data_IF_551432167314
#
_entry.id   IF_551432167314
#
_cell.length_a   1.000
_cell.length_b   1.000
_cell.length_c   1.000
_cell.angle_alpha   90.00
_cell.angle_beta   90.00
_cell.angle_gamma   90.00
#
_symmetry.space_group_name_H-M   'P 1'
#
loop_
_entity.id
_entity.type
_entity.pdbx_description
1 polymer ?
#
# COMPACT_ATOMS: atom_id res chain seq x y z
N UNK A 1 -6.97 -68.27 -43.26
CA UNK A 1 -8.21 -68.19 -42.54
C UNK A 1 -7.94 -67.83 -41.21
N UNK A 2 -8.31 -66.93 -40.43
CA UNK A 2 -8.93 -65.75 -40.93
C UNK A 2 -9.13 -64.74 -39.90
N UNK A 3 -10.16 -63.60 -40.61
CA UNK A 3 -10.54 -62.95 -40.07
C UNK A 3 -10.08 -61.65 -38.46
N UNK A 4 -10.36 -60.27 -38.61
CA UNK A 4 -11.30 -59.77 -39.02
C UNK A 4 -11.12 -58.18 -38.77
N UNK A 5 -11.26 -57.04 -39.96
CA UNK A 5 -12.05 -56.76 -40.30
C UNK A 5 -12.81 -55.17 -39.22
N UNK A 6 -12.63 -53.86 -39.85
CA UNK A 6 -13.06 -52.66 -39.75
C UNK A 6 -14.58 -52.97 -39.65
N UNK A 7 -15.41 -51.88 -38.84
CA UNK A 7 -15.21 -50.36 -39.21
C UNK A 7 -15.84 -49.28 -37.99
N UNK A 8 -15.26 -48.09 -38.35
CA UNK A 8 -15.97 -46.79 -37.71
C UNK A 8 -17.12 -46.65 -37.69
N UNK A 9 -18.20 -45.66 -36.52
CA UNK A 9 -19.44 -45.50 -36.63
C UNK A 9 -19.41 -43.98 -36.52
N UNK A 10 -19.40 -43.41 -37.20
CA UNK A 10 -20.03 -41.82 -37.53
C UNK A 10 -21.91 -41.71 -36.61
N UNK A 11 -22.07 -41.14 -35.92
CA UNK A 11 -23.26 -40.57 -34.80
C UNK A 11 -22.93 -39.21 -34.69
N UNK A 12 -24.11 -39.02 -35.87
CA UNK A 12 -24.66 -37.22 -35.61
C UNK A 12 -25.76 -36.92 -34.91
N UNK A 13 -25.50 -36.32 -33.79
CA UNK A 13 -26.83 -35.76 -33.01
C UNK A 13 -27.34 -34.30 -33.36
N UNK A 14 -28.39 -35.15 -33.71
CA UNK A 14 -29.53 -34.47 -34.10
C UNK A 14 -30.50 -33.01 -33.44
N UNK A 15 -30.69 -32.29 -34.02
CA UNK A 15 -31.55 -30.67 -33.14
C UNK A 15 -32.93 -31.36 -32.71
N UNK A 16 -33.35 -31.17 -31.47
CA UNK A 16 -35.15 -31.46 -31.07
C UNK A 16 -35.36 -30.05 -30.39
N UNK A 17 -35.73 -29.40 -31.30
CA UNK A 17 -37.09 -28.13 -31.37
C UNK A 17 -38.33 -28.70 -30.38
N UNK A 18 -38.02 -28.26 -29.27
CA UNK A 18 -39.81 -28.62 -28.53
C UNK A 18 -40.37 -27.16 -28.28
N UNK A 19 -41.89 -26.95 -29.05
CA UNK A 19 -41.99 -25.67 -28.80
C UNK A 19 -43.47 -25.92 -27.91
N UNK A 20 -43.99 -24.60 -27.08
CA UNK A 20 -45.35 -24.37 -26.71
C UNK A 20 -45.98 -25.26 -25.80
N UNK A 21 -46.22 -24.44 -24.73
CA UNK A 21 -47.30 -24.00 -24.46
C UNK A 21 -47.91 -22.84 -23.36
N UNK A 22 -48.74 -22.01 -23.72
CA UNK A 22 -49.30 -20.56 -23.20
C UNK A 22 -50.64 -21.33 -22.69
N UNK A 23 -50.79 -21.17 -21.49
CA UNK A 23 -52.26 -20.72 -20.85
C UNK A 23 -52.03 -19.96 -19.49
N UNK A 24 -52.99 -18.87 -19.71
CA UNK A 24 -53.14 -17.42 -18.42
C UNK A 24 -54.15 -18.02 -17.46
N UNK A 25 -54.83 -17.00 -16.89
CA UNK A 25 -54.14 -16.82 -15.31
C UNK A 25 -55.03 -17.33 -14.18
N UNK A 26 -54.72 -17.36 -12.89
CA UNK A 26 -56.05 -17.61 -11.91
C UNK A 26 -55.59 -16.55 -11.12
N UNK A 27 -56.86 -15.99 -10.38
CA UNK A 27 -57.01 -14.79 -9.78
C UNK A 27 -57.30 -15.60 -8.01
N UNK A 28 -56.91 -14.65 -6.61
CA UNK A 28 -57.45 -14.79 -6.10
C UNK A 28 -57.25 -16.20 -4.62
N UNK A 29 -57.38 -16.24 -3.23
CA UNK A 29 -57.01 -14.72 -2.43
C UNK A 29 -56.23 -15.08 -0.97
N UNK A 30 -56.40 -14.26 -0.04
CA UNK A 30 -54.81 -14.53 1.16
C UNK A 30 -55.25 -15.38 1.76
N UNK A 31 -54.18 -16.07 2.75
CA UNK A 31 -53.91 -16.65 3.69
C UNK A 31 -52.77 -15.74 4.73
N UNK A 32 -52.68 -15.21 5.75
CA UNK A 32 -51.21 -14.86 6.36
C UNK A 32 -50.47 -16.24 6.77
N UNK A 33 -49.74 -16.45 7.09
CA UNK A 33 -49.01 -16.85 8.14
C UNK A 33 -47.78 -15.81 8.32
N UNK A 34 -47.32 -15.86 9.35
CA UNK A 34 -46.44 -14.83 10.20
C UNK A 34 -45.39 -16.44 9.90
N UNK A 35 -43.43 -15.40 9.17
CA UNK A 35 -42.50 -16.39 9.61
C UNK A 35 -41.57 -15.11 9.63
N UNK A 36 -40.87 -15.15 10.90
CA UNK A 36 -39.66 -14.10 11.34
C UNK A 36 -38.26 -13.95 10.13
N UNK A 37 -38.17 -13.12 9.83
CA UNK A 37 -36.64 -12.45 9.29
C UNK A 37 -35.83 -12.83 10.16
N UNK A 38 -34.49 -13.52 10.04
CA UNK A 38 -33.69 -13.29 10.74
C UNK A 38 -33.03 -11.55 11.17
N UNK A 39 -32.64 -11.37 12.14
CA UNK A 39 -32.12 -10.14 12.67
C UNK A 39 -30.74 -9.36 11.01
N UNK A 40 -30.80 -8.15 10.99
CA UNK A 40 -29.54 -7.69 10.25
C UNK A 40 -29.29 -7.00 11.70
N UNK A 41 -28.04 -6.92 12.34
CA UNK A 41 -27.50 -6.33 13.38
C UNK A 41 -26.34 -5.76 12.50
N UNK A 42 -27.08 -4.44 11.89
CA UNK A 42 -25.76 -2.91 12.14
C UNK A 42 -25.49 -2.83 13.13
N UNK A 43 -24.24 -2.98 13.87
CA UNK A 43 -23.74 -2.04 14.63
C UNK A 43 -23.13 -0.82 14.20
N UNK A 44 -24.25 0.35 14.50
CA UNK A 44 -23.55 1.61 14.74
C UNK A 44 -22.76 1.39 15.92
N UNK A 45 -21.80 2.01 16.13
CA UNK A 45 -21.32 2.42 17.65
C UNK A 45 -20.96 4.27 17.24
N UNK A 46 -21.72 4.30 18.18
CA UNK A 46 -21.29 6.17 18.10
C UNK A 46 -19.86 6.86 18.85
N UNK A 47 -19.39 7.53 18.59
CA UNK A 47 -18.94 8.61 19.32
C UNK A 47 -19.20 8.85 21.06
N UNK A 48 -18.16 9.27 21.71
CA UNK A 48 -18.12 9.74 23.03
C UNK A 48 -17.40 8.57 23.94
N UNK A 49 -15.74 8.79 24.18
CA UNK A 49 -14.90 9.15 25.44
C UNK A 49 -14.28 9.77 25.29
N UNK A 50 -14.34 10.97 25.55
CA UNK A 50 -13.51 11.80 25.91
C UNK A 50 -13.42 11.84 27.87
N UNK A 51 -11.96 10.99 28.35
CA UNK A 51 -12.18 11.10 29.81
C UNK A 51 -10.45 10.76 30.22
N UNK A 52 -10.17 12.00 30.17
CA UNK A 52 -9.05 12.07 31.48
C UNK A 52 -8.38 10.87 32.17
N UNK A 53 -7.21 10.29 31.61
CA UNK A 53 -6.73 9.73 33.04
C UNK A 53 -5.02 9.56 32.68
N UNK A 54 -4.39 10.36 33.27
CA UNK A 54 -2.89 10.38 33.54
C UNK A 54 -2.75 9.89 34.72
N UNK A 55 -1.58 9.20 35.25
CA UNK A 55 -0.50 8.89 35.28
C UNK A 55 0.10 8.09 35.57
N UNK A 56 1.55 7.45 35.27
CA UNK A 56 2.50 6.67 35.83
C UNK A 56 3.11 6.18 34.26
N UNK A 57 4.92 6.24 34.50
CA UNK A 57 5.98 6.15 34.93
C UNK A 57 7.09 6.59 34.65
N UNK A 58 7.81 7.63 34.40
CA UNK A 58 8.97 7.77 33.82
C UNK A 58 10.18 6.98 34.91
N UNK A 59 10.43 5.98 34.23
CA UNK A 59 12.17 5.26 34.63
C UNK A 59 13.05 5.50 33.77
N UNK A 60 13.52 6.51 33.90
CA UNK A 60 15.06 6.58 33.00
C UNK A 60 16.17 6.05 33.00
N UNK A 61 16.66 5.38 32.15
CA UNK A 61 17.79 4.75 31.88
C UNK A 61 19.07 5.64 32.29
N UNK A 62 19.90 4.83 33.20
CA UNK A 62 20.96 5.39 33.71
C UNK A 62 22.14 6.04 32.55
N UNK A 63 22.91 6.99 32.28
CA UNK A 63 23.95 7.26 31.32
C UNK A 63 24.87 6.95 32.05
N UNK A 64 25.55 5.79 30.98
CA UNK A 64 27.44 5.39 31.15
C UNK A 64 27.79 6.07 29.72
N UNK A 65 28.78 7.14 30.56
CA UNK A 65 30.02 7.97 30.46
C UNK A 65 30.29 6.83 29.17
N UNK A 66 30.94 7.28 27.41
CA UNK A 66 32.42 7.05 27.04
C UNK A 66 33.65 7.93 27.18
N UNK A 67 34.55 6.99 27.67
CA UNK A 67 35.96 7.59 27.46
C UNK A 67 36.65 8.46 26.30
N UNK A 68 37.37 8.74 26.29
CA UNK A 68 38.72 9.38 26.02
C UNK A 68 39.10 8.78 24.18
N UNK A 69 39.34 9.18 23.20
CA UNK A 69 40.72 9.55 22.74
C UNK A 69 40.54 10.03 21.18
N UNK A 70 41.06 11.06 20.19
CA UNK A 70 42.46 11.40 20.46
C UNK A 70 42.51 12.50 19.09
N UNK A 71 43.81 12.80 19.20
CA UNK A 71 43.60 14.14 18.19
C UNK A 71 44.60 13.78 16.81
N UNK A 72 44.12 14.59 16.02
CA UNK A 72 45.36 15.47 14.73
C UNK A 72 44.26 15.64 14.06
N UNK A 73 44.90 17.13 13.25
CA UNK A 73 45.79 18.36 13.00
C UNK A 73 45.22 18.52 11.48
N UNK A 74 45.48 19.92 11.37
CA UNK A 74 45.91 20.72 9.91
C UNK A 74 45.64 20.34 8.68
N UNK A 75 44.49 21.37 8.05
CA UNK A 75 45.01 22.28 6.83
C UNK A 75 44.16 23.29 6.67
N UNK A 76 45.11 23.63 5.85
CA UNK A 76 44.97 25.25 5.37
C UNK A 76 44.02 26.10 4.34
N UNK A 77 43.34 26.48 3.62
CA UNK A 77 43.04 27.94 3.51
C UNK A 77 43.18 27.78 1.93
N UNK A 78 42.91 28.09 0.22
CA UNK A 78 41.90 29.21 0.55
C UNK A 78 40.68 29.62 -0.51
N UNK A 79 40.58 30.75 -0.31
CA UNK A 79 39.64 31.73 -1.08
C UNK A 79 40.04 31.51 -3.00
N UNK A 80 38.85 31.97 -3.76
CA UNK A 80 39.01 33.37 -4.47
C UNK A 80 37.32 33.59 -4.49
N UNK A 81 36.92 34.33 -5.14
CA UNK A 81 37.09 36.15 -5.54
C UNK A 81 35.65 36.85 -6.04
N UNK A 82 35.62 38.32 -5.53
CA UNK A 82 34.71 38.62 -6.28
C UNK A 82 34.14 39.16 -7.65
N UNK A 83 33.29 39.05 -8.14
CA UNK A 83 33.16 40.22 -9.53
C UNK A 83 31.75 39.76 -9.52
N UNK A 84 30.71 40.97 -10.54
CA UNK A 84 31.08 42.64 -10.69
C UNK A 84 29.66 42.75 -10.78
N UNK A 85 29.32 44.02 -10.20
CA UNK A 85 27.76 45.00 -10.58
C UNK A 85 28.23 45.34 -11.61
N UNK A 86 27.52 45.51 -13.12
CA UNK A 86 26.86 45.87 -14.07
C UNK A 86 25.21 46.97 -13.81
N UNK A 87 25.22 48.02 -13.41
CA UNK A 87 23.88 48.62 -14.06
C UNK A 87 23.86 49.40 -15.74
N UNK A 88 22.77 48.88 -16.40
CA UNK A 88 22.51 49.24 -17.53
C UNK A 88 21.32 49.90 -17.59
N UNK A 89 20.77 51.30 -18.37
CA UNK A 89 19.69 51.82 -18.23
C UNK A 89 19.17 52.06 -19.44
N UNK A 90 17.79 51.81 -19.36
CA UNK A 90 16.82 52.59 -20.05
C UNK A 90 16.86 52.52 -22.34
N UNK A 91 15.38 52.30 -22.63
CA UNK A 91 14.72 52.74 -23.50
C UNK A 91 14.01 51.71 -23.87
N UNK A 92 12.42 51.80 -24.41
CA UNK A 92 11.91 52.84 -24.51
C UNK A 92 10.34 52.41 -25.01
N UNK A 93 9.37 53.30 -24.97
CA UNK A 93 8.06 52.53 -25.14
C UNK A 93 7.68 53.17 -26.56
N UNK A 94 7.01 51.29 -26.90
CA UNK A 94 5.76 51.65 -27.49
C UNK A 94 4.59 51.03 -27.47
N UNK A 95 3.55 51.72 -27.57
CA UNK A 95 2.03 51.04 -27.15
C UNK A 95 1.72 51.28 -28.50
N UNK A 96 1.26 49.76 -29.12
CA UNK A 96 0.08 49.72 -30.09
C UNK A 96 -0.94 48.47 -29.53
N UNK A 97 -1.84 49.11 -29.62
CA UNK A 97 -2.98 48.46 -29.72
C UNK A 97 -3.53 47.25 -30.42
N UNK A 98 -3.73 45.96 -29.73
CA UNK A 98 -4.24 44.94 -30.39
C UNK A 98 -5.09 44.23 -29.64
N UNK A 99 -6.23 44.85 -30.20
CA UNK A 99 -7.41 43.99 -29.24
C UNK A 99 -7.55 42.59 -29.90
N UNK A 100 -7.40 41.90 -29.17
CA UNK A 100 -7.70 40.16 -29.26
C UNK A 100 -8.31 39.92 -28.82
N UNK A 101 -9.36 39.04 -29.01
CA UNK A 101 -10.57 38.38 -28.24
C UNK A 101 -9.92 37.49 -27.08
N UNK A 102 -10.60 37.70 -26.14
CA UNK A 102 -10.58 36.97 -24.60
C UNK A 102 -11.52 35.97 -24.94
N UNK A 103 -10.88 34.78 -25.68
CA UNK A 103 -11.37 33.75 -25.90
C UNK A 103 -10.44 33.03 -24.35
N UNK A 104 -10.94 32.86 -23.14
CA UNK A 104 -10.50 32.43 -21.87
C UNK A 104 -9.74 31.02 -21.70
N UNK A 105 -8.77 30.35 -22.55
CA UNK A 105 -7.85 29.72 -22.25
C UNK A 105 -6.99 29.21 -21.25
N UNK A 106 -8.45 28.95 -19.96
CA UNK A 106 -8.33 28.60 -18.86
C UNK A 106 -7.65 27.18 -18.58
N UNK A 107 -7.57 26.42 -19.60
CA UNK A 107 -7.19 25.14 -19.98
C UNK A 107 -5.91 24.41 -20.36
N UNK A 108 -5.30 25.02 -21.00
CA UNK A 108 -4.08 24.86 -21.01
C UNK A 108 -2.63 24.90 -20.09
N UNK A 109 -2.99 24.21 -18.89
CA UNK A 109 -2.49 23.48 -18.13
C UNK A 109 -1.10 22.50 -18.96
N UNK A 110 -0.04 23.28 -19.32
CA UNK A 110 0.53 22.57 -20.48
C UNK A 110 0.50 21.43 -19.65
N UNK A 111 0.51 19.94 -19.61
CA UNK A 111 0.57 18.75 -19.83
C UNK A 111 1.90 18.71 -19.69
N UNK A 112 2.28 18.56 -18.02
CA UNK A 112 3.64 19.08 -17.82
C UNK A 112 4.12 17.17 -18.24
N UNK A 113 5.63 17.25 -19.05
CA UNK A 113 5.92 15.90 -18.89
C UNK A 113 5.28 14.72 -18.05
N UNK A 114 6.14 13.62 -18.07
CA UNK A 114 5.35 12.15 -17.21
C UNK A 114 7.29 11.87 -16.64
N UNK A 115 8.40 12.61 -17.51
CA UNK A 115 9.09 12.37 -16.79
C UNK A 115 9.10 13.99 -15.49
N UNK A 116 8.34 14.92 -15.49
CA UNK A 116 8.52 16.08 -14.87
C UNK A 116 7.76 15.17 -13.39
N UNK A 117 6.60 14.99 -13.58
CA UNK A 117 5.65 13.95 -12.73
C UNK A 117 6.18 12.71 -12.04
N UNK A 118 7.10 11.96 -12.64
CA UNK A 118 8.32 11.39 -11.77
C UNK A 118 9.41 11.47 -11.18
N UNK A 119 9.82 12.83 -11.76
CA UNK A 119 11.00 13.56 -10.69
C UNK A 119 10.23 14.40 -9.75
N UNK A 120 9.41 14.63 -9.72
CA UNK A 120 8.65 15.17 -8.31
C UNK A 120 8.01 14.84 -6.98
N UNK A 121 7.58 13.26 -8.14
CA UNK A 121 7.11 12.10 -6.91
C UNK A 121 8.23 11.73 -6.38
N UNK A 122 9.79 11.76 -6.37
CA UNK A 122 10.52 10.76 -5.83
C UNK A 122 10.57 11.22 -4.21
N UNK A 123 11.07 10.42 -3.35
CA UNK A 123 11.39 11.09 -1.88
C UNK A 123 12.17 12.37 -1.61
N UNK A 124 13.25 12.06 -2.49
CA UNK A 124 14.07 13.55 -2.68
C UNK A 124 13.46 15.15 -3.29
N UNK A 125 12.08 15.06 -3.92
CA UNK A 125 11.48 16.11 -4.11
C UNK A 125 11.19 16.69 -3.04
N UNK A 126 11.22 18.41 -3.01
CA UNK A 126 11.06 19.83 -2.47
C UNK A 126 9.31 19.06 -1.90
N UNK A 127 8.62 19.59 -1.04
CA UNK A 127 6.92 19.52 -0.86
C UNK A 127 6.05 20.43 -1.35
N UNK A 128 6.55 21.39 -1.53
CA UNK A 128 6.08 22.01 -2.51
C UNK A 128 5.74 21.35 -3.88
N UNK A 129 7.23 20.99 -4.46
CA UNK A 129 6.56 20.49 -5.89
C UNK A 129 6.14 18.88 -6.18
N UNK A 130 6.24 18.25 -4.68
CA UNK A 130 5.06 17.07 -4.71
C UNK A 130 4.27 17.21 -4.43
N UNK A 131 3.43 18.67 -3.54
CA UNK A 131 2.11 18.78 -3.49
C UNK A 131 2.03 19.26 -4.98
N UNK A 132 2.25 19.53 -6.24
CA UNK A 132 2.02 19.99 -7.28
C UNK A 132 1.86 19.14 -7.98
N UNK A 133 2.55 17.92 -7.88
CA UNK A 133 2.91 16.47 -8.53
C UNK A 133 1.53 15.95 -8.41
N UNK A 134 0.98 15.69 -7.00
CA UNK A 134 -0.14 15.00 -6.67
C UNK A 134 -0.91 15.75 -7.16
N UNK A 135 -1.46 17.20 -7.64
CA UNK A 135 -2.41 17.77 -8.35
C UNK A 135 -2.57 16.97 -9.73
N UNK A 136 -1.40 17.11 -10.22
CA UNK A 136 -0.98 16.96 -11.83
C UNK A 136 -1.35 14.89 -12.17
N UNK A 137 -1.17 14.18 -11.28
CA UNK A 137 -1.47 12.74 -10.93
C UNK A 137 -2.84 12.96 -10.50
N UNK A 138 -3.57 14.06 -9.50
CA UNK A 138 -4.93 13.03 -9.66
C UNK A 138 -5.91 14.02 -11.04
N UNK A 139 -5.20 14.68 -11.28
CA UNK A 139 -5.65 15.19 -13.05
C UNK A 139 -5.67 14.23 -13.57
N UNK A 140 -4.59 13.83 -13.86
CA UNK A 140 -4.03 12.27 -14.99
C UNK A 140 -4.84 11.48 -14.87
N UNK A 141 -5.42 11.19 -13.22
CA UNK A 141 -6.33 9.77 -13.37
C UNK A 141 -7.35 10.38 -14.22
N UNK A 142 -8.06 11.53 -14.13
CA UNK A 142 -9.52 11.65 -14.55
C UNK A 142 -9.38 12.00 -16.13
N UNK A 143 -8.20 12.42 -16.91
CA UNK A 143 -8.07 13.00 -17.78
C UNK A 143 -7.18 12.30 -18.95
N UNK A 144 -6.67 11.93 -18.35
CA UNK A 144 -5.23 10.50 -19.09
C UNK A 144 -5.76 9.75 -20.29
N UNK A 145 -5.36 9.29 -20.84
CA UNK A 145 -6.24 8.01 -21.92
C UNK A 145 -5.75 6.73 -21.24
N UNK A 146 -5.90 5.80 -21.68
CA UNK A 146 -5.83 4.16 -21.10
C UNK A 146 -4.66 4.13 -21.61
N UNK A 147 -3.79 4.70 -23.13
CA UNK A 147 -3.00 4.48 -23.42
C UNK A 147 -1.76 4.75 -22.48
N UNK A 148 -2.07 5.87 -22.34
CA UNK A 148 -1.04 6.66 -21.11
C UNK A 148 -0.54 5.89 -19.84
N UNK A 149 -1.69 5.00 -19.24
CA UNK A 149 -1.61 4.41 -17.88
C UNK A 149 -1.02 3.21 -18.31
N UNK A 150 -1.58 2.29 -19.78
CA UNK A 150 -0.47 0.91 -19.80
C UNK A 150 0.70 1.35 -19.78
N UNK A 151 1.43 2.18 -20.50
CA UNK A 151 3.02 2.98 -20.56
C UNK A 151 3.57 2.68 -19.32
N UNK A 152 2.69 4.24 -18.66
CA UNK A 152 3.70 4.50 -17.24
C UNK A 152 2.93 4.59 -16.05
N UNK A 153 1.76 3.58 -16.01
CA UNK A 153 1.56 3.25 -14.76
C UNK A 153 2.59 2.49 -13.74
N UNK A 154 3.38 1.61 -14.15
CA UNK A 154 4.43 0.61 -13.62
C UNK A 154 5.27 1.78 -13.19
N UNK A 155 6.26 2.54 -14.03
CA UNK A 155 6.90 3.43 -13.87
C UNK A 155 6.21 4.55 -12.43
N UNK A 156 5.39 4.89 -12.30
CA UNK A 156 4.35 6.08 -11.64
C UNK A 156 4.16 5.23 -10.40
N UNK A 157 3.97 3.89 -10.00
CA UNK A 157 3.78 3.12 -8.90
C UNK A 157 5.15 2.48 -8.17
N UNK A 158 6.26 2.73 -9.23
CA UNK A 158 7.92 2.35 -8.43
C UNK A 158 8.02 3.10 -8.07
N UNK A 159 8.26 4.71 -8.49
CA UNK A 159 8.45 5.96 -7.69
C UNK A 159 8.09 5.83 -6.64
N UNK A 160 6.93 6.13 -6.39
CA UNK A 160 5.97 6.34 -5.24
C UNK A 160 6.24 5.24 -4.22
N UNK A 161 6.82 3.48 -4.74
CA UNK A 161 7.39 2.32 -3.90
C UNK A 161 8.39 2.89 -3.40
N UNK A 162 9.34 4.05 -3.91
CA UNK A 162 10.41 4.30 -2.98
C UNK A 162 10.57 4.84 -2.09
N UNK A 163 9.38 5.98 -2.11
CA UNK A 163 9.00 6.23 -0.42
C UNK A 163 8.95 4.95 0.99
N UNK A 164 9.14 4.17 0.44
CA UNK A 164 9.21 2.76 1.63
C UNK A 164 10.18 1.86 1.64
N UNK A 165 11.41 2.53 1.50
CA UNK A 165 12.47 1.95 1.04
C UNK A 165 13.33 2.56 2.75
N UNK A 166 14.07 1.44 3.89
CA UNK A 166 14.12 1.38 4.75
C UNK A 166 15.13 2.98 5.35
N UNK A 167 15.48 3.34 4.34
CA UNK A 167 16.73 4.70 4.51
C UNK A 167 15.68 6.04 4.39
N UNK A 168 14.44 5.76 3.85
CA UNK A 168 13.55 7.05 3.76
C UNK A 168 12.64 6.57 4.98
N UNK A 169 12.42 5.53 5.44
CA UNK A 169 11.42 5.14 6.61
C UNK A 169 11.85 5.47 8.00
N UNK A 170 13.85 5.34 7.95
CA UNK A 170 14.27 5.25 9.33
C UNK A 170 15.29 7.18 8.99
N UNK A 171 14.91 8.01 9.50
CA UNK A 171 15.45 9.23 9.65
C UNK A 171 16.83 8.61 10.09
N UNK A 172 17.75 8.91 9.44
CA UNK A 172 19.17 8.52 9.65
C UNK A 172 19.76 9.16 11.10
N UNK A 173 19.68 8.63 11.92
CA UNK A 173 20.20 9.19 12.95
C UNK A 173 22.10 9.49 13.04
N UNK A 174 21.85 10.44 12.15
CA UNK A 174 22.96 11.07 11.62
C UNK A 174 23.64 12.16 12.76
N UNK A 175 24.57 11.91 13.20
CA UNK A 175 25.12 12.93 14.70
C UNK A 175 24.88 13.70 14.92
N UNK A 176 23.43 14.25 15.49
CA UNK A 176 23.17 15.43 15.67
C UNK A 176 24.71 16.40 16.26
N UNK A 177 25.18 17.11 15.25
CA UNK A 177 26.12 18.23 15.90
C UNK A 177 25.27 19.11 16.93
N UNK A 178 25.78 19.27 18.16
CA UNK A 178 24.49 19.54 18.73
C UNK A 178 25.14 20.80 18.72
N UNK A 179 24.34 21.54 17.99
CA UNK A 179 24.28 23.00 18.50
C UNK A 179 23.36 23.30 19.37
N UNK A 180 24.07 23.83 20.50
CA UNK A 180 23.33 23.89 21.48
C UNK A 180 21.84 24.88 22.30
N UNK A 181 21.66 24.89 21.39
CA UNK A 181 19.96 25.16 21.25
C UNK A 181 18.73 24.01 21.04
N UNK A 182 18.57 23.86 22.03
CA UNK A 182 17.86 22.57 22.20
C UNK A 182 16.11 22.76 21.53
N UNK A 183 15.49 22.10 20.85
CA UNK A 183 14.71 22.24 20.14
C UNK A 183 14.45 21.72 18.36
N UNK A 184 15.40 20.82 18.14
CA UNK A 184 15.57 20.73 16.71
C UNK A 184 15.52 19.34 16.51
N UNK A 185 15.13 18.54 17.50
CA UNK A 185 15.68 16.75 16.99
C UNK A 185 14.41 16.52 16.55
N UNK A 186 12.84 16.75 17.16
CA UNK A 186 11.91 16.35 16.55
C UNK A 186 11.24 16.76 15.41
N UNK A 187 11.76 17.72 14.34
CA UNK A 187 11.43 17.92 13.42
C UNK A 187 11.75 17.25 12.53
N UNK A 188 12.74 16.66 12.53
CA UNK A 188 14.07 16.16 11.29
C UNK A 188 12.86 14.74 11.39
N UNK A 189 12.36 13.97 12.34
CA UNK A 189 12.17 12.50 12.09
C UNK A 189 10.50 12.59 11.69
N UNK A 190 9.85 13.68 11.82
CA UNK A 190 8.14 14.02 11.19
C UNK A 190 8.55 14.37 9.39
N UNK A 191 9.57 14.88 9.01
CA UNK A 191 9.71 14.95 7.46
C UNK A 191 9.34 13.28 6.41
N UNK A 192 10.51 12.67 7.30
CA UNK A 192 10.38 11.11 6.55
C UNK A 192 9.04 10.32 6.21
N UNK A 193 8.44 10.72 7.34
CA UNK A 193 7.22 10.00 7.22
C UNK A 193 5.78 10.49 6.31
N UNK A 194 6.22 12.25 6.07
CA UNK A 194 5.52 12.98 5.16
C UNK A 194 5.32 12.54 3.91
N UNK A 195 6.43 11.56 3.07
CA UNK A 195 6.80 11.44 1.70
C UNK A 195 6.03 9.71 1.62
N UNK A 196 6.13 9.13 3.06
CA UNK A 196 5.29 7.94 3.05
C UNK A 196 3.53 7.34 2.81
N UNK A 197 3.32 8.84 3.57
CA UNK A 197 1.86 9.58 3.90
C UNK A 197 1.27 10.30 2.20
N UNK A 198 1.82 10.59 1.64
CA UNK A 198 2.08 11.32 0.63
C UNK A 198 1.51 10.01 -0.41
N UNK A 199 2.88 8.81 -0.04
CA UNK A 199 2.97 7.49 -0.86
C UNK A 199 1.91 6.89 -1.15
N UNK A 200 1.05 6.30 0.53
CA UNK A 200 0.53 5.70 0.32
C UNK A 200 -1.15 6.37 0.05
N UNK A 201 -1.32 8.16 0.38
CA UNK A 201 -2.53 8.29 -0.45
C UNK A 201 -2.59 8.56 -2.02
N UNK A 202 -1.47 8.74 -2.55
CA UNK A 202 -1.21 8.86 -4.02
C UNK A 202 -1.23 6.97 -4.94
N UNK A 203 -1.23 5.94 -4.03
CA UNK A 203 -1.06 4.56 -4.10
C UNK A 203 -2.88 4.36 -4.34
N UNK A 204 -3.91 4.62 -3.06
CA UNK A 204 -4.79 3.93 -2.47
C UNK A 204 -6.01 5.09 -3.76
N UNK A 205 -5.16 6.10 -4.10
CA UNK A 205 -6.23 6.93 -5.06
C UNK A 205 -5.99 6.10 -6.50
N UNK A 206 -4.46 5.74 -6.86
CA UNK A 206 -4.05 5.19 -8.01
C UNK A 206 -5.37 3.59 -7.96
N UNK A 207 -5.03 2.79 -6.96
CA UNK A 207 -5.83 1.45 -7.14
C UNK A 207 -7.13 2.19 -6.88
N UNK A 208 -7.84 2.94 -6.34
CA UNK A 208 -9.47 3.31 -6.50
C UNK A 208 -9.80 3.29 -7.83
N UNK A 209 -8.64 4.25 -8.83
CA UNK A 209 -8.83 5.07 -10.18
C UNK A 209 -8.45 3.94 -10.99
N UNK A 210 -7.48 3.16 -11.17
CA UNK A 210 -7.05 2.21 -11.99
C UNK A 210 -6.25 1.55 -11.74
N UNK A 211 -7.69 -0.03 -10.43
CA UNK A 211 -7.36 -1.09 -10.36
C UNK A 211 -6.89 -2.13 -11.54
N UNK A 212 -7.08 -2.35 -12.65
CA UNK A 212 -6.94 -3.53 -13.35
C UNK A 212 -5.22 -3.53 -13.98
N UNK A 213 -4.76 -1.95 -14.12
CA UNK A 213 -2.88 -2.12 -13.86
C UNK A 213 -2.25 -2.64 -12.65
N UNK A 214 -3.22 -2.34 -11.87
CA UNK A 214 -2.05 -2.69 -10.15
C UNK A 214 -2.46 -4.26 -10.18
N UNK A 215 -3.18 -5.77 -11.00
CA UNK A 215 -2.80 -6.98 -11.00
C UNK A 215 -1.70 -7.42 -11.08
N UNK A 216 -0.60 -6.48 -12.03
CA UNK A 216 0.51 -7.19 -12.45
C UNK A 216 1.96 -6.51 -10.90
N UNK A 217 1.50 -5.81 -10.26
CA UNK A 217 2.36 -5.45 -9.49
C UNK A 217 1.85 -5.71 -8.00
N UNK A 218 0.90 -6.38 -7.65
CA UNK A 218 0.50 -7.20 -6.64
C UNK A 218 1.90 -7.67 -5.52
N UNK A 219 2.96 -8.54 -6.09
CA UNK A 219 3.96 -9.17 -5.68
C UNK A 219 4.84 -8.18 -4.71
N UNK A 220 5.08 -7.21 -5.94
CA UNK A 220 6.09 -6.07 -5.54
C UNK A 220 5.57 -5.50 -4.47
N UNK A 221 4.14 -4.81 -4.98
CA UNK A 221 3.45 -3.88 -3.73
C UNK A 221 3.43 -4.78 -2.24
N UNK A 222 3.20 -6.08 -2.87
CA UNK A 222 3.02 -7.00 -0.78
C UNK A 222 4.59 -6.81 -0.06
N UNK A 223 5.19 -7.24 -1.01
CA UNK A 223 6.98 -7.42 -0.85
C UNK A 223 7.07 -6.00 0.32
N UNK A 224 6.64 -4.31 -0.49
CA UNK A 224 7.61 -3.14 -0.34
C UNK A 224 6.55 -2.77 0.80
N UNK A 225 5.23 -2.79 0.94
CA UNK A 225 4.29 -2.62 1.41
C UNK A 225 4.34 -3.47 3.01
N UNK A 226 4.88 -4.10 2.96
CA UNK A 226 5.23 -5.67 4.57
C UNK A 226 6.59 -5.12 4.64
N UNK A 227 7.73 -4.81 4.02
CA UNK A 227 8.55 -4.65 4.79
C UNK A 227 9.15 -2.94 5.18
N UNK A 228 7.80 -1.88 4.60
CA UNK A 228 7.82 -0.65 5.03
C UNK A 228 7.09 -0.54 6.60
N UNK A 229 6.35 -1.58 6.72
CA UNK A 229 5.37 -2.02 8.13
C UNK A 229 6.49 -1.84 9.01
N UNK A 230 7.82 -2.18 9.44
CA UNK A 230 8.74 -2.77 10.20
C UNK A 230 8.97 -0.98 11.00
N UNK A 231 8.86 -0.06 9.90
CA UNK A 231 9.96 1.66 10.24
C UNK A 231 8.91 2.48 10.07
N UNK A 232 7.41 2.20 10.13
CA UNK A 232 6.37 3.11 9.55
C UNK A 232 5.68 3.05 11.15
N UNK A 233 5.20 4.37 11.44
CA UNK A 233 4.15 4.65 12.60
C UNK A 233 2.76 4.14 12.47
N UNK A 234 2.42 3.63 13.63
CA UNK A 234 0.98 3.17 14.04
C UNK A 234 0.20 3.46 12.48
N UNK A 235 -0.29 5.09 12.30
CA UNK A 235 -1.47 5.63 11.69
C UNK A 235 -0.75 5.23 10.27
N UNK A 236 0.18 5.18 9.76
CA UNK A 236 0.53 4.95 8.60
C UNK A 236 0.35 3.49 8.11
N UNK A 237 0.98 1.75 8.96
CA UNK A 237 0.77 1.12 9.03
C UNK A 237 -0.99 0.93 9.06
N UNK A 238 -1.52 1.45 9.51
CA UNK A 238 -2.61 1.08 8.60
C UNK A 238 -3.18 1.15 7.56
N UNK A 239 -2.74 2.26 7.19
CA UNK A 239 -2.89 2.80 5.59
C UNK A 239 -2.61 1.97 4.74
N UNK A 240 -1.15 0.90 5.02
CA UNK A 240 -0.65 0.29 4.38
C UNK A 240 -1.44 -1.02 4.08
N UNK A 241 -2.02 -1.19 5.24
CA UNK A 241 -3.30 -2.28 5.66
C UNK A 241 -4.52 -2.35 4.63
N UNK A 242 -5.16 -1.05 4.67
CA UNK A 242 -6.09 -0.80 3.48
C UNK A 242 -5.54 -0.39 1.72
N UNK A 243 -3.97 -0.22 1.79
CA UNK A 243 -3.84 -0.78 0.43
C UNK A 243 -4.05 -2.04 0.35
N UNK A 244 -3.32 -3.10 0.93
CA UNK A 244 -3.68 -3.92 0.64
C UNK A 244 -4.69 -5.18 0.75
N UNK A 245 -5.71 -4.37 1.67
CA UNK A 245 -6.94 -4.94 1.59
C UNK A 245 -7.56 -4.35 0.18
N UNK A 246 -7.71 -3.26 -0.37
CA UNK A 246 -7.74 -2.67 -1.97
C UNK A 246 -7.36 -3.94 -2.86
N UNK A 247 -5.99 -4.32 -2.45
CA UNK A 247 -4.86 -5.20 -3.59
C UNK A 247 -5.49 -6.37 -3.62
N UNK A 248 -6.46 -7.06 -2.60
CA UNK A 248 -6.86 -8.20 -2.00
C UNK A 248 -8.50 -8.48 -3.10
N UNK A 249 -9.20 -6.94 -3.42
CA UNK A 249 -10.47 -6.98 -4.33
C UNK A 249 -10.23 -7.58 -5.76
N UNK A 250 -8.69 -7.18 -5.85
CA UNK A 250 -7.99 -7.44 -7.42
C UNK A 250 -7.97 -9.09 -8.21
N UNK A 251 -6.99 -9.56 -6.93
CA UNK A 251 -6.51 -10.64 -7.19
C UNK A 251 -5.65 -11.40 -5.23
N UNK A 252 -7.04 -12.03 -4.96
CA UNK A 252 -6.87 -12.36 -3.39
C UNK A 252 -5.72 -13.53 -2.97
N UNK A 253 -5.85 -14.38 -4.54
CA UNK A 253 -5.07 -15.61 -4.60
C UNK A 253 -3.52 -15.15 -4.43
N UNK A 254 -3.35 -14.18 -5.65
CA UNK A 254 -1.78 -14.14 -5.82
C UNK A 254 -1.60 -13.27 -4.75
N UNK A 255 -2.23 -12.28 -4.05
CA UNK A 255 -2.02 -11.63 -3.00
C UNK A 255 -1.56 -12.60 -1.68
N UNK A 256 -2.60 -13.48 -1.10
CA UNK A 256 -2.04 -14.47 0.25
C UNK A 256 -1.10 -15.11 -0.37
N UNK A 257 -0.78 -15.36 -1.22
CA UNK A 257 0.61 -16.29 -1.69
C UNK A 257 1.82 -15.20 -1.47
N UNK A 258 1.75 -13.86 -1.88
CA UNK A 258 2.50 -13.41 -1.70
C UNK A 258 3.00 -12.86 -0.24
N UNK A 259 2.16 -13.27 0.67
CA UNK A 259 1.89 -12.36 2.41
C UNK A 259 2.34 -13.56 3.44
N UNK A 260 2.12 -14.88 2.75
CA UNK A 260 2.42 -16.46 3.20
C UNK A 260 3.84 -15.95 3.77
N UNK A 261 5.05 -15.58 3.28
CA UNK A 261 6.59 -15.60 4.08
C UNK A 261 6.43 -14.23 5.17
N UNK A 262 5.51 -13.59 4.98
CA UNK A 262 5.56 -12.68 6.09
C UNK A 262 4.57 -13.29 7.16
N UNK A 263 3.91 -14.35 6.93
CA UNK A 263 2.68 -14.44 8.67
C UNK A 263 3.84 -15.50 9.00
N UNK A 264 4.67 -16.37 8.14
CA UNK A 264 5.76 -17.73 8.59
C UNK A 264 6.43 -16.70 9.94
N UNK A 265 6.43 -17.77 11.06
CA UNK A 265 7.70 -17.31 11.93
C UNK A 265 8.51 -18.67 11.77
N UNK A 266 9.68 -18.28 11.33
CA UNK A 266 10.50 -19.06 11.43
C UNK A 266 11.61 -19.49 12.45
N UNK A 267 11.04 -20.43 13.63
CA UNK A 267 11.48 -20.49 15.02
C UNK A 267 12.23 -21.46 15.05
N UNK A 268 12.83 -22.12 13.79
CA UNK A 268 14.38 -22.20 13.72
C UNK A 268 15.61 -21.94 13.64
N UNK A 269 15.66 -20.50 13.64
CA UNK A 269 16.90 -19.70 13.33
C UNK A 269 17.23 -19.43 14.67
N UNK A 270 16.50 -19.89 16.22
CA UNK A 270 16.98 -19.31 17.40
C UNK A 270 18.55 -19.38 17.95
N UNK A 271 18.94 -20.52 17.26
CA UNK A 271 20.24 -21.86 18.02
C UNK A 271 21.34 -21.61 17.19
N UNK A 272 21.22 -20.62 16.49
CA UNK A 272 22.76 -20.95 15.74
C UNK A 272 23.49 -18.80 15.34
N UNK A 273 24.33 -18.56 16.33
CA UNK A 273 24.66 -17.35 16.44
C UNK A 273 25.99 -17.31 15.08
N UNK A 274 25.52 -17.02 13.57
CA UNK A 274 25.83 -16.53 12.73
C UNK A 274 25.67 -15.14 12.22
N UNK A 275 26.53 -14.18 12.10
CA UNK A 275 26.57 -13.02 11.89
C UNK A 275 26.34 -12.19 10.46
N UNK A 276 25.31 -13.49 9.78
CA UNK A 276 24.62 -13.07 8.15
C UNK A 276 22.95 -12.10 8.85
N UNK A 277 23.44 -11.28 8.69
CA UNK A 277 22.20 -10.13 7.95
C UNK A 277 21.27 -10.81 7.13
N UNK A 278 20.52 -11.39 7.50
CA UNK A 278 19.65 -12.37 6.20
C UNK A 278 18.72 -11.57 6.63
N UNK A 279 17.96 -11.05 5.35
CA UNK A 279 16.35 -10.36 5.29
C UNK A 279 15.17 -11.16 6.19
N UNK A 280 15.17 -11.71 7.02
CA UNK A 280 14.20 -12.50 7.44
C UNK A 280 12.92 -11.49 7.97
N UNK A 281 12.57 -10.78 7.05
CA UNK A 281 11.08 -9.88 6.68
C UNK A 281 10.13 -10.32 7.98
N UNK A 282 10.14 -11.60 7.88
CA UNK A 282 9.15 -11.99 8.55
C UNK A 282 9.19 -11.56 10.25
N UNK A 283 10.34 -11.68 10.96
CA UNK A 283 10.70 -11.64 12.37
C UNK A 283 10.15 -10.43 12.89
N UNK A 284 10.32 -9.07 12.33
CA UNK A 284 9.41 -8.28 13.01
C UNK A 284 7.44 -8.30 13.52
N UNK A 285 7.04 -8.28 14.57
CA UNK A 285 6.08 -8.64 15.03
C UNK A 285 4.99 -7.62 14.52
N UNK A 286 5.68 -6.28 13.74
CA UNK A 286 4.44 -5.54 13.17
C UNK A 286 4.13 -5.90 11.90
N UNK A 287 5.14 -6.60 10.92
CA UNK A 287 5.00 -6.71 9.67
C UNK A 287 4.06 -7.91 9.72
N UNK A 288 4.56 -8.64 10.62
CA UNK A 288 3.52 -10.31 10.64
C UNK A 288 2.21 -9.73 10.80
N UNK A 289 1.82 -9.10 11.80
CA UNK A 289 0.29 -8.32 12.29
C UNK A 289 -0.29 -7.47 11.11
N UNK A 290 0.62 -7.00 10.63
CA UNK A 290 0.27 -6.31 8.83
C UNK A 290 -0.31 -7.59 7.98
N UNK A 291 0.63 -8.12 7.99
CA UNK A 291 0.52 -9.35 6.81
C UNK A 291 -0.97 -10.48 7.15
N UNK A 292 -0.88 -10.97 8.59
CA UNK A 292 -1.99 -11.20 9.03
C UNK A 292 -3.41 -10.61 8.53
N UNK A 293 -3.70 -9.60 8.97
CA UNK A 293 -4.72 -8.60 8.97
C UNK A 293 -4.77 -8.24 7.25
N UNK A 294 -3.90 -8.35 6.63
CA UNK A 294 -4.15 -8.39 5.03
C UNK A 294 -4.84 -10.09 4.51
N UNK A 295 -4.29 -10.66 5.02
CA UNK A 295 -4.70 -11.88 4.72
C UNK A 295 -5.68 -12.24 5.14
N UNK A 296 -6.64 -12.09 6.22
CA UNK A 296 -7.59 -12.00 6.85
C UNK A 296 -8.63 -11.11 5.65
N UNK A 297 -8.32 -9.85 5.63
CA UNK A 297 -9.47 -9.42 4.25
C UNK A 297 -9.37 -9.98 3.49
N UNK A 298 -7.89 -10.50 2.54
CA UNK A 298 -7.72 -10.98 1.74
C UNK A 298 -8.72 -12.29 1.31
N UNK A 299 -9.07 -13.48 2.50
CA UNK A 299 -10.05 -14.47 2.57
C UNK A 299 -11.16 -14.33 2.44
N UNK A 300 -11.84 -13.33 2.31
CA UNK A 300 -13.16 -12.69 2.09
C UNK A 300 -13.15 -12.66 0.88
N UNK A 301 -12.36 -12.40 -0.46
CA UNK A 301 -12.06 -12.77 -1.44
C UNK A 301 -12.13 -13.93 -2.49
N UNK A 302 -11.98 -14.51 -1.59
CA UNK A 302 -11.52 -16.17 -2.05
C UNK A 302 -12.71 -16.90 -2.25
N UNK A 303 -13.02 -17.42 -3.60
CA UNK A 303 -13.99 -18.47 -3.69
C UNK A 303 -13.57 -19.66 -2.56
N UNK A 304 -14.54 -20.69 -2.30
CA UNK A 304 -14.66 -21.91 -0.98
C UNK A 304 -13.48 -22.88 -1.80
N UNK A 305 -13.36 -23.18 -3.02
CA UNK A 305 -12.80 -23.85 -3.94
C UNK A 305 -10.94 -23.33 -4.08
N UNK A 306 -10.76 -21.99 -4.25
CA UNK A 306 -9.72 -21.29 -3.90
C UNK A 306 -9.19 -21.54 -2.78
N UNK A 307 -9.80 -21.19 -1.65
CA UNK A 307 -9.42 -21.11 -0.08
C UNK A 307 -8.99 -22.24 0.44
N UNK A 308 -9.97 -23.32 -0.02
CA UNK A 308 -9.69 -25.07 0.08
C UNK A 308 -8.22 -25.34 -0.50
N UNK A 309 -8.03 -24.63 -1.44
CA UNK A 309 -6.78 -25.10 -2.54
C UNK A 309 -5.31 -24.25 -1.76
N UNK A 310 -5.62 -23.71 -1.28
CA UNK A 310 -4.77 -22.54 0.10
C UNK A 310 -4.43 -23.16 1.40
N UNK A 311 -5.56 -23.75 1.93
CA UNK A 311 -5.34 -23.89 3.39
C UNK A 311 -3.93 -24.97 3.46
N UNK A 312 -3.28 -25.70 2.56
CA UNK A 312 -2.48 -26.94 3.26
C UNK A 312 -1.26 -25.96 3.52
N UNK A 313 -1.17 -24.35 2.62
CA UNK A 313 -0.01 -23.47 3.41
C UNK A 313 -0.49 -22.51 3.87
N UNK A 314 -1.51 -22.11 4.07
CA UNK A 314 -1.89 -20.76 4.80
C UNK A 314 -2.12 -21.49 6.46
N UNK A 315 -3.12 -22.49 6.67
CA UNK A 315 -2.77 -23.09 8.13
C UNK A 315 -1.38 -22.66 8.97
N UNK A 316 -0.66 -23.92 8.52
CA UNK A 316 0.82 -23.87 9.44
C UNK A 316 1.69 -22.67 9.24
N UNK A 317 1.44 -21.85 8.42
CA UNK A 317 2.11 -20.25 8.35
C UNK A 317 1.31 -19.33 9.25
N UNK A 318 0.05 -19.02 9.37
CA UNK A 318 -1.19 -18.22 10.19
C UNK A 318 -0.55 -19.38 11.75
N UNK A 319 -0.85 -20.64 11.98
CA UNK A 319 -0.37 -20.99 13.52
C UNK A 319 0.60 -21.04 14.22
N UNK A 320 1.71 -20.38 13.18
CA UNK A 320 3.38 -20.08 14.14
C UNK A 320 2.91 -19.15 14.59
N UNK A 321 1.98 -18.12 15.27
CA UNK A 321 1.47 -17.31 15.21
C UNK A 321 0.72 -17.77 16.91
N UNK A 322 -0.38 -18.87 16.93
CA UNK A 322 -0.75 -18.96 17.68
C UNK A 322 -0.48 -18.71 19.50
N UNK A 323 1.37 -19.24 19.28
CA UNK A 323 1.83 -19.02 20.88
C UNK A 323 2.70 -18.02 20.62
N UNK A 324 2.31 -16.68 19.99
CA UNK A 324 3.28 -15.65 20.38
C UNK A 324 2.93 -14.93 21.79
N UNK A 325 3.89 -14.55 22.43
CA UNK A 325 3.90 -13.94 23.48
C UNK A 325 2.66 -12.38 23.10
N UNK A 326 2.80 -11.76 22.04
CA UNK A 326 2.13 -10.63 21.70
C UNK A 326 0.16 -11.14 21.40
N UNK A 327 -0.45 -10.57 22.32
CA UNK A 327 -1.90 -11.12 22.07
C UNK A 327 -2.48 -10.51 20.82
N UNK A 328 -1.86 -9.26 20.15
CA UNK A 328 -2.58 -8.99 18.81
C UNK A 328 -2.54 -9.86 17.90
N UNK A 329 -1.15 -10.58 17.64
CA UNK A 329 -0.95 -11.27 16.53
C UNK A 329 -1.56 -12.94 17.11
N UNK A 330 -2.30 -13.35 18.63
CA UNK A 330 -2.60 -14.15 18.71
C UNK A 330 -4.53 -13.93 18.14
N UNK A 331 -4.69 -12.89 18.27
CA UNK A 331 -6.12 -12.61 17.97
C UNK A 331 -6.44 -12.48 15.94
N UNK A 332 -5.36 -11.77 15.61
CA UNK A 332 -4.92 -11.85 14.47
C UNK A 332 -5.05 -13.40 13.42
N UNK A 333 -4.40 -14.35 14.43
CA UNK A 333 -4.63 -15.57 13.83
C UNK A 333 -6.29 -15.97 14.28
N UNK A 334 -6.73 -15.73 15.59
CA UNK A 334 -8.12 -16.74 15.53
C UNK A 334 -8.67 -16.15 14.62
N UNK A 335 -9.13 -14.86 14.00
CA UNK A 335 -9.66 -14.37 13.13
C UNK A 335 -9.54 -14.76 11.82
N UNK A 336 -8.50 -14.97 11.11
CA UNK A 336 -8.43 -15.67 9.62
C UNK A 336 -9.04 -17.20 10.15
N UNK A 337 -8.68 -17.82 10.94
CA UNK A 337 -8.94 -19.34 11.48
C UNK A 337 -10.74 -19.12 11.17
N UNK A 338 -11.65 -17.79 11.99
CA UNK A 338 -12.46 -17.62 11.98
C UNK A 338 -13.39 -17.73 10.44
N UNK A 339 -12.78 -16.62 10.32
CA UNK A 339 -12.88 -16.29 8.48
C UNK A 339 -12.77 -17.58 7.60
N UNK A 340 -11.97 -17.97 7.64
CA UNK A 340 -11.57 -19.76 6.84
C UNK A 340 -13.03 -20.57 7.54
N UNK A 341 -12.94 -20.63 8.47
CA UNK A 341 -14.41 -21.44 8.95
C UNK A 341 -15.71 -20.89 8.14
N UNK A 342 -15.65 -19.61 7.95
CA UNK A 342 -16.91 -19.16 7.54
C UNK A 342 -17.01 -19.36 6.32
N UNK A 343 -16.37 -19.39 5.73
CA UNK A 343 -15.76 -19.25 4.00
C UNK A 343 -16.30 -20.41 3.25
N UNK A 344 -15.81 -21.80 4.23
CA UNK A 344 -15.85 -22.82 3.86
C UNK A 344 -16.80 -23.79 4.12
N UNK A 345 -16.93 -23.53 5.62
CA UNK A 345 -18.20 -24.25 6.58
C UNK A 345 -17.46 -25.54 7.36
#
# INVERSE_FOLDING_TARGET
>A
SPESTEPPLHGTLSTQKLQDNRTTPHKEPPSGTKRASPLSTAAQFADHNDVMRTPSGVVAPSSSRPASSGKSSHHVSPAPAKSNAVAGSSHGAKKSDLAANGAKDKNSSAIRDTLWLLEHLKPSAALSDRAEASKDLKQRIKSASESYWMQNYAQIVTVLLDSFRADVCTPSAAPAVISSSGTGVAKASLVGYEHVEFSTKALLVLMRYRAPHMKNLIEVLADKLCRAGEFVPQPIAQSLEMILSELSKQDAVRLVTALLPYATLDTSSASSSSNTSSNNAGENPQVRILALHALCASIKHLSSAQLLSLLPSLVPAVLSSVNSSLADLRKAVIFILVEVYLSVG
#
